data_IF_435669047307
#
_entry.id   IF_435669047307
#
_cell.length_a   1.000
_cell.length_b   1.000
_cell.length_c   1.000
_cell.angle_alpha   90.00
_cell.angle_beta   90.00
_cell.angle_gamma   90.00
#
_symmetry.space_group_name_H-M   'P 1'
#
loop_
_entity.id
_entity.type
_entity.pdbx_description
1 polymer ?
#
# COMPACT_ATOMS: atom_id res chain seq x y z
N UNK A 1 -56.26 4.36 6.18
CA UNK A 1 -55.27 4.14 7.66
C UNK A 1 -53.76 3.05 6.58
N UNK A 2 -54.93 2.35 5.48
CA UNK A 2 -53.37 1.41 4.53
C UNK A 2 -52.63 2.46 3.86
N UNK A 3 -52.97 3.25 3.45
CA UNK A 3 -52.12 4.57 2.40
C UNK A 3 -51.05 5.37 3.52
N UNK A 4 -51.13 5.87 4.80
CA UNK A 4 -50.52 6.55 5.91
C UNK A 4 -49.08 4.94 6.39
N UNK A 5 -49.57 3.89 6.49
CA UNK A 5 -48.56 2.60 6.49
C UNK A 5 -47.37 2.83 5.73
N UNK A 6 -47.75 2.46 4.19
CA UNK A 6 -46.76 2.46 2.96
C UNK A 6 -46.04 3.69 2.74
N UNK A 7 -46.46 5.15 3.22
CA UNK A 7 -45.62 6.18 2.93
C UNK A 7 -44.65 6.27 3.95
N UNK A 8 -45.30 6.08 5.79
CA UNK A 8 -43.53 5.44 6.32
C UNK A 8 -43.04 4.66 6.39
N UNK A 9 -42.84 3.02 5.47
CA UNK A 9 -42.14 2.16 5.57
C UNK A 9 -41.70 2.97 4.16
N UNK A 10 -41.81 3.87 3.18
CA UNK A 10 -41.11 4.21 2.08
C UNK A 10 -39.82 5.36 2.53
N UNK A 11 -40.80 6.03 3.14
CA UNK A 11 -39.28 6.88 4.14
C UNK A 11 -38.02 6.03 4.80
N UNK A 12 -38.65 4.96 5.83
CA UNK A 12 -37.53 4.29 6.52
C UNK A 12 -36.74 3.84 5.38
N UNK A 13 -36.85 3.30 4.07
CA UNK A 13 -36.26 2.38 3.42
C UNK A 13 -35.52 3.70 2.70
N UNK A 14 -35.70 4.65 2.32
CA UNK A 14 -34.92 5.96 1.70
C UNK A 14 -34.27 6.24 2.85
N UNK A 15 -34.44 6.95 3.71
CA UNK A 15 -33.29 6.75 4.64
C UNK A 15 -32.15 5.43 4.98
N UNK A 16 -32.48 4.53 5.16
CA UNK A 16 -31.92 3.31 5.42
C UNK A 16 -30.78 3.30 4.08
N UNK A 17 -31.51 3.66 2.84
CA UNK A 17 -30.51 3.48 1.96
C UNK A 17 -29.29 4.31 1.44
N UNK A 18 -29.86 5.88 1.53
CA UNK A 18 -28.91 7.08 2.12
C UNK A 18 -27.35 6.66 3.27
N UNK A 19 -28.35 5.94 4.27
CA UNK A 19 -27.19 5.79 4.85
C UNK A 19 -26.40 4.49 4.90
N UNK A 20 -26.67 3.55 3.98
CA UNK A 20 -25.69 2.67 3.75
C UNK A 20 -24.69 3.17 2.52
N UNK A 21 -25.36 4.03 1.79
CA UNK A 21 -24.65 4.92 0.79
C UNK A 21 -23.80 5.53 1.19
N UNK A 22 -24.05 6.59 2.52
CA UNK A 22 -23.33 6.97 2.71
C UNK A 22 -22.21 6.24 3.43
N UNK A 23 -22.30 4.99 4.43
CA UNK A 23 -21.07 3.94 4.96
C UNK A 23 -20.23 4.17 3.75
N UNK A 24 -20.71 3.57 2.32
CA UNK A 24 -19.92 2.76 1.50
C UNK A 24 -19.09 3.62 0.94
N UNK A 25 -19.83 5.08 0.57
CA UNK A 25 -18.51 5.71 -0.01
C UNK A 25 -17.44 6.71 0.99
N UNK A 26 -17.94 6.55 2.58
CA UNK A 26 -17.20 6.80 2.96
C UNK A 26 -15.89 5.66 3.40
N UNK A 27 -16.33 4.35 3.29
CA UNK A 27 -15.06 2.92 3.36
C UNK A 27 -14.09 3.37 2.01
N UNK A 28 -14.61 3.17 0.56
CA UNK A 28 -14.19 4.08 -0.59
C UNK A 28 -13.47 5.18 -0.10
N UNK A 29 -13.28 6.23 0.19
CA UNK A 29 -12.46 7.13 0.56
C UNK A 29 -11.49 6.83 1.15
N UNK A 30 -11.75 6.48 2.24
CA UNK A 30 -10.82 6.38 3.05
C UNK A 30 -9.45 5.14 2.82
N UNK A 31 -10.26 3.90 2.25
CA UNK A 31 -9.40 3.12 1.93
C UNK A 31 -8.30 3.56 0.99
N UNK A 32 -9.21 5.25 -0.39
CA UNK A 32 -8.61 5.36 -1.71
C UNK A 32 -7.27 6.47 -0.75
N UNK A 33 -7.33 7.30 0.44
CA UNK A 33 -6.55 7.92 1.07
C UNK A 33 -5.39 6.99 1.59
N UNK A 34 -5.78 5.87 1.62
CA UNK A 34 -4.96 5.27 3.07
C UNK A 34 -3.88 4.17 1.95
N UNK A 35 -4.65 4.05 0.60
CA UNK A 35 -3.38 3.73 -0.30
C UNK A 35 -2.76 4.95 -1.02
N UNK A 36 -3.27 6.08 -1.26
CA UNK A 36 -2.24 6.97 -1.57
C UNK A 36 -1.19 7.29 -0.59
N UNK A 37 -1.89 7.39 0.55
CA UNK A 37 -0.30 8.27 1.96
C UNK A 37 -0.06 6.94 1.87
N UNK A 38 -0.34 5.48 2.01
CA UNK A 38 0.81 3.88 2.39
C UNK A 38 1.56 3.91 0.61
N UNK A 39 1.34 4.43 -0.20
CA UNK A 39 2.29 4.58 -1.77
C UNK A 39 3.32 5.52 -1.86
N UNK A 40 3.11 6.79 -0.81
CA UNK A 40 4.08 7.85 -0.79
C UNK A 40 5.30 7.45 0.17
N UNK A 41 4.50 7.09 1.29
CA UNK A 41 5.51 6.66 2.81
C UNK A 41 6.12 5.40 2.15
N UNK A 42 5.99 4.33 1.10
CA UNK A 42 7.05 3.72 0.73
C UNK A 42 7.76 4.18 -0.39
N UNK A 43 7.70 4.91 -0.99
CA UNK A 43 8.57 5.91 -2.07
C UNK A 43 9.53 6.70 -1.27
N UNK A 44 9.12 7.72 -0.32
CA UNK A 44 9.93 8.29 0.70
C UNK A 44 11.15 7.25 1.09
N UNK A 45 10.36 6.41 1.82
CA UNK A 45 11.21 5.36 2.52
C UNK A 45 12.12 4.80 2.13
N UNK A 46 11.74 3.85 0.90
CA UNK A 46 12.69 3.49 -0.27
C UNK A 46 13.46 4.30 -1.12
N UNK A 47 13.15 5.29 -1.02
CA UNK A 47 14.42 6.31 -1.65
C UNK A 47 15.22 6.80 -0.43
N UNK A 48 15.23 6.85 0.72
CA UNK A 48 15.98 7.02 1.81
C UNK A 48 16.90 6.18 2.15
N UNK A 49 16.34 4.54 2.14
CA UNK A 49 17.39 3.75 2.06
C UNK A 49 18.10 3.73 0.62
N UNK A 50 17.67 3.84 -0.20
CA UNK A 50 18.36 4.15 -1.69
C UNK A 50 19.55 4.87 -1.86
N UNK A 51 19.37 6.20 -0.98
CA UNK A 51 20.27 7.40 -0.62
C UNK A 51 21.49 7.00 0.03
N UNK A 52 21.05 6.70 1.39
CA UNK A 52 22.05 5.72 2.67
C UNK A 52 22.72 4.91 2.02
N UNK A 53 22.57 4.03 1.34
CA UNK A 53 22.65 2.52 0.75
C UNK A 53 24.17 3.55 -0.51
N UNK A 54 23.90 4.35 -1.43
CA UNK A 54 24.34 5.06 -1.96
C UNK A 54 25.80 5.75 -1.58
N UNK A 55 25.57 6.74 -0.22
CA UNK A 55 26.71 7.11 0.63
C UNK A 55 27.24 6.06 1.13
N UNK A 56 27.14 4.77 1.39
CA UNK A 56 27.94 3.56 2.65
C UNK A 56 28.69 3.26 1.08
N UNK A 57 28.25 2.77 -0.29
CA UNK A 57 29.09 2.38 -1.36
C UNK A 57 29.58 3.41 -1.68
N UNK A 58 29.40 4.39 -1.63
CA UNK A 58 30.96 5.69 -2.16
C UNK A 58 32.24 5.52 -1.26
N UNK A 59 31.75 5.22 -0.03
CA UNK A 59 32.28 5.84 0.91
C UNK A 59 33.40 4.54 1.43
N UNK A 60 32.78 3.33 0.74
CA UNK A 60 33.60 2.09 1.02
C UNK A 60 34.69 1.59 0.04
N UNK A 61 35.57 0.34 0.03
CA UNK A 61 36.02 -0.21 -1.25
C UNK A 61 35.18 -1.13 -1.91
N UNK A 62 35.25 -1.40 -3.09
CA UNK A 62 34.51 -2.11 -3.68
C UNK A 62 34.75 -3.73 -3.23
N UNK A 63 35.21 -4.15 -2.29
CA UNK A 63 35.81 -5.07 -2.05
C UNK A 63 34.74 -5.60 -0.91
N UNK A 64 34.68 -4.46 0.10
CA UNK A 64 34.00 -4.45 1.19
C UNK A 64 32.01 -4.21 1.06
N UNK A 65 31.76 -3.96 -0.42
CA UNK A 65 30.43 -3.53 -0.25
C UNK A 65 29.72 -5.07 -0.70
N UNK A 66 30.12 -5.56 -0.59
CA UNK A 66 29.29 -6.70 -0.98
C UNK A 66 28.41 -7.40 0.45
N UNK A 67 29.86 -7.23 1.62
CA UNK A 67 29.70 -7.68 3.19
C UNK A 67 28.72 -6.82 3.47
N UNK A 68 28.68 -4.99 3.57
CA UNK A 68 28.17 -4.30 3.92
C UNK A 68 26.65 -4.30 3.41
N UNK A 69 26.31 -4.74 2.12
CA UNK A 69 24.77 -4.37 2.21
C UNK A 69 24.33 -5.54 2.03
N UNK A 70 24.74 -6.76 2.55
CA UNK A 70 24.00 -8.15 2.97
C UNK A 70 24.19 -8.23 4.41
N UNK A 71 24.46 -6.84 5.26
CA UNK A 71 24.56 -6.40 7.05
C UNK A 71 23.43 -5.74 7.06
N UNK A 72 22.75 -4.76 5.46
CA UNK A 72 21.99 -3.55 5.94
C UNK A 72 20.68 -4.13 6.44
N UNK A 73 20.00 -3.43 7.66
CA UNK A 73 18.71 -3.99 8.42
C UNK A 73 17.80 -3.97 7.26
N UNK A 74 16.75 -4.57 6.63
CA UNK A 74 15.97 -3.93 6.68
C UNK A 74 14.44 -4.37 6.23
N UNK A 75 13.13 -3.84 6.79
CA UNK A 75 12.21 -4.62 6.93
C UNK A 75 12.03 -5.47 5.99
N UNK A 76 10.95 -5.84 5.88
CA UNK A 76 10.45 -7.47 5.54
C UNK A 76 9.83 -6.84 4.51
N UNK A 77 9.57 -7.87 3.62
CA UNK A 77 9.49 -7.07 2.06
C UNK A 77 10.19 -5.88 1.19
N UNK A 78 11.43 -5.73 1.65
CA UNK A 78 12.50 -4.99 1.64
C UNK A 78 13.85 -5.61 0.73
N UNK A 79 14.19 -5.19 -0.49
CA UNK A 79 15.32 -5.79 -0.93
C UNK A 79 16.13 -4.66 -1.07
N UNK A 80 17.39 -4.89 -1.06
CA UNK A 80 18.51 -4.03 -1.64
C UNK A 80 19.19 -4.55 -2.65
N UNK A 81 19.71 -4.10 -3.56
CA UNK A 81 20.81 -4.57 -4.51
C UNK A 81 21.81 -3.27 -5.43
N UNK A 82 22.74 -4.14 -5.52
CA UNK A 82 23.80 -3.53 -5.83
C UNK A 82 24.44 -3.61 -7.13
N UNK A 83 24.16 -3.33 -8.32
CA UNK A 83 24.28 -4.15 -9.31
C UNK A 83 25.43 -3.52 -10.10
N UNK A 84 26.22 -4.11 -11.00
CA UNK A 84 27.30 -3.95 -11.63
C UNK A 84 27.36 -3.31 -12.65
N UNK A 85 27.38 -1.90 -12.91
CA UNK A 85 26.81 -1.41 -14.37
C UNK A 85 27.14 -1.75 -15.73
N UNK A 86 28.12 -2.53 -15.70
CA UNK A 86 28.70 -2.82 -17.09
C UNK A 86 28.47 -4.57 -17.73
N UNK A 87 28.33 -5.38 -16.19
CA UNK A 87 27.86 -6.53 -16.65
C UNK A 87 25.80 -6.97 -16.58
N UNK A 88 25.67 -5.90 -15.51
CA UNK A 88 24.41 -6.79 -15.31
C UNK A 88 24.14 -7.32 -14.23
N UNK A 89 25.16 -7.84 -13.09
CA UNK A 89 25.00 -8.43 -12.19
C UNK A 89 25.24 -7.70 -11.04
N UNK A 90 24.19 -8.36 -10.33
CA UNK A 90 23.91 -8.31 -8.95
C UNK A 90 25.20 -8.04 -7.98
N UNK A 91 26.02 -7.40 -7.70
CA UNK A 91 27.25 -7.05 -6.98
C UNK A 91 27.08 -7.98 -5.22
N UNK A 92 25.95 -7.13 -4.82
CA UNK A 92 25.58 -7.32 -3.36
C UNK A 92 24.44 -6.82 -3.05
N UNK A 93 23.82 -7.75 -2.60
CA UNK A 93 22.36 -7.90 -2.12
C UNK A 93 22.09 -8.55 -0.65
N UNK A 94 20.90 -7.74 -0.04
CA UNK A 94 20.33 -8.35 1.32
C UNK A 94 19.82 -9.56 1.39
N UNK A 95 19.67 -9.94 0.12
CA UNK A 95 18.99 -11.44 -0.23
C UNK A 95 20.50 -12.22 -1.02
N UNK A 96 20.92 -12.90 -0.64
CA UNK A 96 22.88 -13.25 -0.76
C UNK A 96 22.46 -14.26 -1.99
N UNK A 97 21.19 -14.89 -1.99
CA UNK A 97 20.64 -15.79 -2.77
C UNK A 97 21.00 -14.77 -4.77
N UNK A 98 20.34 -13.91 -4.73
CA UNK A 98 20.46 -12.94 -5.77
C UNK A 98 21.74 -12.54 -5.71
N UNK A 99 22.97 -12.72 -5.33
CA UNK A 99 24.18 -12.31 -5.76
C UNK A 99 24.82 -13.19 -6.41
N UNK A 100 25.06 -12.38 -8.05
CA UNK A 100 25.47 -12.74 -8.91
C UNK A 100 24.04 -13.11 -10.00
N UNK A 101 23.64 -12.89 -10.29
CA UNK A 101 22.00 -13.12 -10.85
C UNK A 101 21.87 -11.96 -11.93
N UNK A 102 21.68 -12.01 -13.18
CA UNK A 102 21.52 -10.22 -13.53
C UNK A 102 19.71 -9.69 -13.41
N UNK A 103 19.97 -8.51 -12.88
CA UNK A 103 19.24 -8.15 -13.29
C UNK A 103 18.18 -7.95 -14.24
N UNK A 104 18.19 -8.60 -15.56
CA UNK A 104 17.57 -8.91 -16.51
C UNK A 104 16.93 -10.06 -16.10
N UNK A 105 17.50 -10.78 -15.38
CA UNK A 105 16.71 -12.21 -15.25
C UNK A 105 15.43 -12.10 -14.13
N UNK A 106 15.53 -11.14 -13.44
CA UNK A 106 14.47 -10.50 -12.29
C UNK A 106 13.29 -9.88 -13.10
N UNK A 107 13.63 -9.62 -14.57
CA UNK A 107 12.67 -8.40 -15.23
C UNK A 107 12.67 -7.59 -15.15
N UNK A 108 13.93 -6.54 -14.71
CA UNK A 108 14.15 -5.82 -14.77
C UNK A 108 14.73 -4.60 -16.02
N UNK A 109 15.04 -5.67 -16.66
CA UNK A 109 15.45 -5.45 -18.04
C UNK A 109 15.28 -4.04 -18.79
N UNK A 110 14.11 -3.91 -18.80
CA UNK A 110 13.59 -2.04 -19.19
C UNK A 110 14.27 -1.29 -18.41
N UNK A 111 13.68 -1.05 -17.31
CA UNK A 111 13.78 -0.95 -16.12
C UNK A 111 15.90 -0.65 -15.87
N UNK A 112 16.02 -1.26 -16.15
CA UNK A 112 17.92 -1.07 -16.25
C UNK A 112 18.34 -0.19 -17.12
N UNK A 113 17.49 -0.41 -18.50
CA UNK A 113 18.00 0.51 -19.68
C UNK A 113 17.31 1.80 -19.30
N UNK A 114 16.03 2.13 -19.05
CA UNK A 114 16.20 3.68 -18.40
C UNK A 114 16.51 4.19 -17.95
N UNK A 115 16.95 3.69 -16.87
CA UNK A 115 18.12 4.33 -15.62
C UNK A 115 19.17 4.40 -16.17
N UNK A 116 19.96 3.20 -17.15
CA UNK A 116 20.73 4.18 -17.70
C UNK A 116 21.05 5.78 -18.29
N UNK A 117 19.57 5.96 -19.02
CA UNK A 117 19.62 7.31 -19.62
C UNK A 117 18.82 8.09 -18.44
N UNK A 118 17.97 8.12 -17.64
CA UNK A 118 17.25 8.84 -16.73
C UNK A 118 18.15 9.14 -15.40
N UNK A 119 19.11 8.41 -15.50
CA UNK A 119 19.58 8.43 -13.97
C UNK A 119 18.75 7.72 -12.68
N UNK A 120 17.63 7.68 -12.72
CA UNK A 120 16.52 7.15 -12.17
C UNK A 120 15.38 6.41 -12.46
N UNK A 121 15.36 5.66 -12.08
CA UNK A 121 13.52 4.71 -12.54
C UNK A 121 13.30 4.46 -11.54
N UNK A 122 11.85 4.65 -11.49
CA UNK A 122 10.78 3.99 -10.18
C UNK A 122 9.39 3.53 -11.13
N UNK A 123 8.98 2.69 -10.17
CA UNK A 123 7.79 1.71 -10.79
C UNK A 123 7.15 0.95 -9.87
N UNK A 124 5.71 -0.02 -10.68
CA UNK A 124 5.32 -0.92 -10.05
C UNK A 124 5.97 -2.02 -10.82
N UNK A 125 6.53 -3.43 -11.05
CA UNK A 125 6.80 -4.54 -11.56
C UNK A 125 6.40 -6.14 -10.96
N UNK A 126 5.98 -7.06 -11.66
CA UNK A 126 6.25 -8.12 -10.52
C UNK A 126 7.70 -9.08 -10.92
N UNK A 127 8.04 -9.24 -9.93
CA UNK A 127 8.99 -10.32 -9.65
C UNK A 127 8.73 -11.18 -8.91
N UNK A 128 9.01 -12.39 -9.26
CA UNK A 128 8.42 -13.78 -8.85
C UNK A 128 7.23 -14.06 -8.84
N UNK A 129 6.22 -13.03 -9.22
CA UNK A 129 4.91 -13.11 -9.60
C UNK A 129 3.91 -12.27 -8.53
N UNK A 130 4.82 -11.58 -7.79
CA UNK A 130 4.25 -10.58 -6.81
C UNK A 130 4.51 -9.16 -7.15
N UNK A 131 3.35 -8.41 -6.52
CA UNK A 131 3.76 -6.68 -7.55
C UNK A 131 4.88 -6.01 -6.18
N UNK A 132 5.75 -5.70 -7.07
CA UNK A 132 6.70 -5.29 -6.35
C UNK A 132 7.08 -3.35 -6.69
N UNK A 133 6.86 -2.81 -5.76
CA UNK A 133 7.26 -1.14 -6.14
C UNK A 133 9.00 -1.15 -6.38
N UNK A 134 9.47 -1.16 -7.11
CA UNK A 134 11.02 -0.63 -7.12
C UNK A 134 11.42 0.74 -7.79
N UNK A 135 12.68 1.49 -7.19
CA UNK A 135 13.41 2.48 -7.50
C UNK A 135 14.94 1.87 -7.70
N UNK A 136 15.46 1.97 -8.68
CA UNK A 136 17.19 2.44 -9.25
C UNK A 136 17.49 3.26 -9.37
N UNK A 137 18.67 3.98 -8.84
CA UNK A 137 19.46 4.67 -9.26
C UNK A 137 20.61 4.70 -9.42
N UNK A 138 21.34 5.32 -10.91
CA UNK A 138 22.67 4.52 -11.29
C UNK A 138 23.89 5.92 -10.37
N UNK A 139 24.81 5.47 -10.20
CA UNK A 139 26.13 6.09 -9.54
C UNK A 139 27.06 6.05 -10.51
N UNK A 140 28.28 6.52 -10.32
CA UNK A 140 29.34 6.27 -11.19
C UNK A 140 29.52 4.96 -11.56
N UNK A 141 29.95 3.71 -10.83
CA UNK A 141 30.17 2.63 -11.26
C UNK A 141 29.17 1.13 -11.15
N UNK A 142 28.00 1.88 -10.37
CA UNK A 142 27.07 0.73 -9.71
C UNK A 142 25.86 1.33 -10.18
N UNK A 143 24.70 0.48 -10.53
CA UNK A 143 22.98 0.93 -10.35
C UNK A 143 22.57 0.15 -8.90
N UNK A 144 22.22 1.24 -8.04
CA UNK A 144 21.58 0.86 -6.49
C UNK A 144 19.62 0.61 -6.59
N UNK A 145 19.83 -0.21 -6.29
CA UNK A 145 18.16 -0.58 -6.42
C UNK A 145 17.58 -1.12 -4.96
N UNK A 146 16.34 -0.62 -5.42
CA UNK A 146 15.23 -0.89 -3.55
C UNK A 146 14.13 -1.15 -4.56
N UNK A 147 14.14 -3.01 -3.99
CA UNK A 147 12.44 -3.17 -4.09
C UNK A 147 11.87 -3.64 -2.78
N UNK A 148 10.80 -3.40 -3.16
CA UNK A 148 9.07 -3.58 -1.94
C UNK A 148 8.20 -4.31 -2.42
N UNK A 149 8.40 -5.35 -1.54
CA UNK A 149 6.60 -6.56 -2.33
C UNK A 149 5.90 -5.92 -1.34
N UNK A 150 4.76 -5.09 -2.26
CA UNK A 150 3.63 -4.74 -1.71
C UNK A 150 2.68 -6.14 -1.33
N UNK A 151 2.73 -6.77 -1.95
CA UNK A 151 1.74 -8.29 -1.25
C UNK A 151 2.03 -8.58 0.11
N UNK A 152 3.42 -7.72 1.19
CA UNK A 152 3.48 -7.94 2.17
C UNK A 152 2.42 -7.06 2.96
N UNK A 153 2.01 -5.70 2.08
CA UNK A 153 1.17 -4.67 2.85
C UNK A 153 -0.35 -5.19 2.25
N UNK A 154 -0.48 -5.57 1.16
CA UNK A 154 -1.71 -5.58 1.11
C UNK A 154 -2.32 -6.87 2.50
N UNK A 155 -2.18 -7.20 2.87
CA UNK A 155 -2.89 -8.75 3.57
C UNK A 155 -3.10 -7.67 4.59
N UNK A 156 -2.26 -6.87 5.35
CA UNK A 156 -2.19 -5.61 6.93
C UNK A 156 -3.18 -5.39 6.39
N UNK A 157 -3.58 -4.42 5.51
CA UNK A 157 -3.90 -3.26 5.03
C UNK A 157 -5.34 -3.59 4.53
N UNK A 158 -5.84 -5.11 4.34
CA UNK A 158 -6.94 -5.42 3.90
C UNK A 158 -7.84 -6.12 5.39
N UNK A 159 -6.82 -6.72 6.54
CA UNK A 159 -7.44 -6.59 7.33
C UNK A 159 -8.22 -5.39 8.31
N UNK A 160 -6.93 -4.38 8.58
CA UNK A 160 -7.54 -3.06 8.54
C UNK A 160 -8.62 -2.07 7.83
N UNK A 161 -8.75 -2.30 7.04
CA UNK A 161 -9.51 -2.35 5.93
C UNK A 161 -11.72 -2.88 6.48
N UNK A 162 -10.95 -4.18 6.59
CA UNK A 162 -12.25 -5.08 7.41
C UNK A 162 -12.57 -5.17 8.44
N UNK A 163 -11.94 -4.67 9.13
CA UNK A 163 -12.18 -4.48 10.67
C UNK A 163 -13.11 -3.08 10.68
N UNK A 164 -12.44 -2.13 9.60
CA UNK A 164 -12.79 -0.14 9.79
C UNK A 164 -14.58 -0.82 9.40
N UNK A 165 -14.86 -1.40 7.93
CA UNK A 165 -16.10 -1.98 7.33
C UNK A 165 -17.02 -2.47 9.03
N UNK A 166 -16.55 -3.90 9.59
CA UNK A 166 -17.00 -4.35 10.30
C UNK A 166 -17.48 -3.01 11.53
N UNK A 167 -17.27 -2.20 11.98
CA UNK A 167 -17.38 -0.97 12.54
C UNK A 167 -18.23 0.04 12.75
N UNK A 168 -17.83 0.68 11.17
CA UNK A 168 -19.16 0.97 10.92
C UNK A 168 -20.38 0.74 10.57
N UNK A 169 -20.23 -0.74 10.04
CA UNK A 169 -21.60 -1.43 9.75
C UNK A 169 -22.00 -1.48 11.44
N UNK A 170 -21.65 -2.34 12.39
CA UNK A 170 -22.41 -1.84 14.03
C UNK A 170 -22.70 -0.54 14.57
N UNK A 171 -21.55 0.43 14.13
CA UNK A 171 -22.45 1.97 14.29
C UNK A 171 -23.59 2.09 13.75
N UNK A 172 -24.15 1.63 12.19
CA UNK A 172 -24.74 1.82 11.09
C UNK A 172 -26.08 1.46 11.71
N UNK A 173 -26.40 -0.18 11.91
CA UNK A 173 -27.21 -0.56 12.94
C UNK A 173 -27.65 0.06 14.12
N UNK A 174 -26.63 0.48 15.32
CA UNK A 174 -26.98 1.52 16.25
C UNK A 174 -27.77 2.83 16.05
N UNK A 175 -27.13 3.42 15.16
CA UNK A 175 -28.21 4.33 14.73
C UNK A 175 -29.60 4.33 13.96
N UNK A 176 -29.57 2.55 13.47
CA UNK A 176 -30.68 2.72 13.16
C UNK A 176 -32.04 2.32 13.83
N UNK A 177 -31.54 1.46 15.04
CA UNK A 177 -32.06 0.94 16.04
C UNK A 177 -32.85 2.36 16.91
N UNK A 178 -31.53 3.13 17.44
CA UNK A 178 -32.12 4.72 18.02
C UNK A 178 -33.20 5.02 16.76
N UNK A 179 -33.13 5.43 15.77
CA UNK A 179 -33.98 6.18 15.18
C UNK A 179 -35.77 5.65 15.16
N UNK A 180 -35.39 4.04 14.94
CA UNK A 180 -36.71 3.29 15.09
C UNK A 180 -38.02 3.50 16.86
N UNK A 181 -36.48 3.60 17.89
CA UNK A 181 -37.27 4.02 19.35
C UNK A 181 -37.83 5.03 19.02
N UNK A 182 -36.75 5.95 18.86
CA UNK A 182 -37.22 7.35 18.74
C UNK A 182 -38.93 7.88 18.19
N UNK A 183 -39.08 6.99 16.65
CA UNK A 183 -40.35 6.91 15.41
C UNK A 183 -41.41 6.11 16.81
N UNK A 184 -41.07 5.23 17.31
CA UNK A 184 -42.48 5.02 18.11
C UNK A 184 -42.73 5.14 19.44
N UNK A 185 -41.64 6.23 20.18
CA UNK A 185 -41.97 6.96 21.49
C UNK A 185 -42.45 7.76 20.67
N UNK A 186 -42.33 8.78 19.82
CA UNK A 186 -43.35 9.99 19.04
C UNK A 186 -44.30 9.58 18.17
N UNK A 187 -44.91 8.07 18.53
CA UNK A 187 -46.09 7.76 17.89
C UNK A 187 -46.55 7.48 19.26
N UNK A 188 -46.21 6.97 20.27
CA UNK A 188 -47.09 6.80 22.04
C UNK A 188 -47.44 8.05 22.21
N UNK A 189 -46.90 9.63 22.06
CA UNK A 189 -46.99 10.74 22.62
C UNK A 189 -48.39 11.48 22.01
N UNK A 190 -48.05 10.88 20.12
CA UNK A 190 -49.38 11.08 19.86
C UNK A 190 -50.59 11.01 19.89
N UNK A 191 -50.22 9.77 20.40
CA UNK A 191 -51.61 8.61 20.52
C UNK A 191 -52.60 9.30 21.89
N UNK A 192 -51.66 10.15 22.69
CA UNK A 192 -52.06 10.30 24.14
C UNK A 192 -52.47 11.72 24.32
N UNK A 193 -52.32 12.18 23.19
CA UNK A 193 -52.84 13.73 23.46
C UNK A 193 -53.81 14.18 22.31
#
# INVERSE_FOLDING_TARGET
>A
MYNKKKKIKHKTLKIFCLLIGTIVTAVFLEAGIFYIVNSKNVYKTSKVLLDQTIEIIERNKQSEVRNIIADIPVYKGIALYVVDKETGRIYGATDISKVGVKLDDMGLRKQRKKVAKDKIASGIIRIDGEKNYYILKKTQKYIVGVTYCIAVDDKSNLIAILIMVVYLSIAAVGILFMVLRLSKVNKKNKEQS
#
